data_IF_382491451064
#
_entry.id   IF_382491451064
#
_cell.length_a   1.000
_cell.length_b   1.000
_cell.length_c   1.000
_cell.angle_alpha   90.00
_cell.angle_beta   90.00
_cell.angle_gamma   90.00
#
_symmetry.space_group_name_H-M   'P 1'
#
loop_
_entity.id
_entity.type
_entity.pdbx_description
1 polymer ?
#
# COMPACT_ATOMS: atom_id res chain seq x y z
N UNK A 1 -17.14 -53.92 -8.69
CA UNK A 1 -17.62 -54.64 -8.30
C UNK A 1 -19.15 -54.03 -7.64
N UNK A 2 -20.29 -55.26 -7.63
CA UNK A 2 -21.63 -54.62 -7.55
C UNK A 2 -21.57 -55.08 -5.49
N UNK A 3 -22.16 -54.78 -4.96
CA UNK A 3 -22.24 -54.97 -3.58
C UNK A 3 -22.92 -56.27 -3.23
N UNK A 4 -22.62 -56.59 -2.11
CA UNK A 4 -23.24 -58.54 -1.71
C UNK A 4 -24.59 -58.18 -1.84
N UNK A 5 -25.31 -57.11 -1.16
CA UNK A 5 -27.32 -57.23 -1.12
C UNK A 5 -27.66 -56.78 -2.37
N UNK A 6 -26.86 -56.42 -3.63
CA UNK A 6 -27.74 -55.24 -4.41
C UNK A 6 -26.15 -56.01 -6.07
N UNK A 7 -26.69 -56.86 -6.09
CA UNK A 7 -25.43 -57.34 -7.37
C UNK A 7 -26.14 -57.10 -8.46
N UNK A 8 -27.27 -56.55 -9.22
CA UNK A 8 -27.77 -55.83 -9.95
C UNK A 8 -27.39 -54.69 -10.42
N UNK A 9 -26.82 -53.84 -9.09
CA UNK A 9 -26.48 -52.64 -8.56
C UNK A 9 -25.18 -51.88 -9.19
N UNK A 10 -24.77 -51.24 -10.22
CA UNK A 10 -23.09 -51.13 -10.26
C UNK A 10 -22.74 -49.66 -9.47
N UNK A 11 -22.31 -50.42 -7.71
CA UNK A 11 -21.84 -49.35 -6.59
C UNK A 11 -21.05 -48.36 -7.53
N UNK A 12 -19.75 -49.57 -8.17
CA UNK A 12 -18.00 -48.39 -8.01
C UNK A 12 -18.70 -47.84 -9.46
N UNK A 13 -19.19 -48.06 -10.45
CA UNK A 13 -19.42 -47.43 -11.34
C UNK A 13 -20.10 -45.98 -11.36
N UNK A 14 -20.99 -45.99 -10.22
CA UNK A 14 -22.08 -45.23 -9.48
C UNK A 14 -20.96 -43.90 -8.85
N UNK A 15 -20.48 -44.89 -8.60
CA UNK A 15 -19.62 -44.04 -7.07
C UNK A 15 -18.36 -42.89 -8.07
N UNK A 16 -17.90 -43.92 -9.02
CA UNK A 16 -16.74 -42.84 -9.65
C UNK A 16 -17.39 -41.97 -10.75
N UNK A 17 -18.42 -42.24 -11.24
CA UNK A 17 -19.36 -41.36 -11.63
C UNK A 17 -19.82 -39.85 -11.20
N UNK A 18 -20.29 -40.16 -9.82
CA UNK A 18 -20.76 -39.16 -9.17
C UNK A 18 -19.43 -38.55 -8.69
N UNK A 19 -18.33 -39.02 -8.08
CA UNK A 19 -17.32 -38.41 -7.94
C UNK A 19 -16.27 -37.41 -8.91
N UNK A 20 -16.41 -38.25 -10.36
CA UNK A 20 -15.89 -37.36 -11.63
C UNK A 20 -17.16 -36.03 -11.89
N UNK A 21 -18.40 -36.57 -11.51
CA UNK A 21 -18.60 -35.14 -11.91
C UNK A 21 -18.70 -34.20 -10.77
N UNK A 22 -18.82 -34.45 -9.64
CA UNK A 22 -18.61 -33.33 -8.18
C UNK A 22 -17.16 -32.65 -8.41
N UNK A 23 -15.93 -33.19 -9.02
CA UNK A 23 -15.04 -32.74 -9.27
C UNK A 23 -14.76 -31.80 -10.34
N UNK A 24 -15.57 -32.22 -11.75
CA UNK A 24 -15.44 -31.17 -12.39
C UNK A 24 -16.55 -30.22 -12.11
N UNK A 25 -17.27 -29.77 -11.22
CA UNK A 25 -18.10 -29.03 -10.69
C UNK A 25 -17.49 -28.28 -10.02
N UNK A 26 -16.56 -28.85 -9.39
CA UNK A 26 -15.63 -28.18 -8.42
C UNK A 26 -14.86 -27.04 -8.63
N UNK A 27 -13.80 -27.73 -10.86
CA UNK A 27 -12.96 -27.36 -11.28
C UNK A 27 -13.38 -26.04 -12.18
N UNK A 28 -15.34 -26.34 -12.74
CA UNK A 28 -15.42 -25.16 -13.66
C UNK A 28 -15.73 -24.11 -12.01
N UNK A 29 -16.59 -24.32 -10.97
CA UNK A 29 -16.35 -23.07 -9.92
C UNK A 29 -15.56 -22.25 -10.05
N UNK A 30 -14.16 -23.31 -9.19
CA UNK A 30 -13.02 -22.61 -8.96
C UNK A 30 -11.97 -21.69 -10.54
N UNK A 31 -12.55 -22.15 -11.37
CA UNK A 31 -12.23 -21.52 -13.06
C UNK A 31 -12.79 -20.26 -13.38
N UNK A 32 -14.60 -19.86 -12.79
CA UNK A 32 -15.52 -18.88 -12.80
C UNK A 32 -14.53 -17.88 -11.81
N UNK A 33 -14.30 -18.30 -10.47
CA UNK A 33 -13.75 -17.67 -8.94
C UNK A 33 -12.84 -16.92 -9.48
N UNK A 34 -11.40 -17.99 -9.94
CA UNK A 34 -10.41 -17.45 -10.03
C UNK A 34 -10.20 -17.05 -11.03
N UNK A 35 -8.98 -15.98 -11.07
CA UNK A 35 -8.33 -15.76 -12.17
C UNK A 35 -7.92 -16.55 -13.20
N UNK A 36 -7.67 -16.63 -14.48
CA UNK A 36 -6.62 -17.72 -14.89
C UNK A 36 -5.46 -17.58 -15.29
N UNK A 37 -4.60 -19.08 -14.78
CA UNK A 37 -3.74 -19.09 -15.02
C UNK A 37 -2.94 -18.67 -16.07
N UNK A 38 -1.59 -17.94 -16.52
CA UNK A 38 -1.40 -17.75 -18.05
C UNK A 38 -1.49 -19.19 -18.99
N UNK A 39 -0.79 -20.52 -18.37
CA UNK A 39 -0.77 -21.25 -19.21
C UNK A 39 -2.46 -22.09 -19.55
N UNK A 40 -3.10 -21.52 -18.84
CA UNK A 40 -4.45 -21.55 -19.69
C UNK A 40 -5.58 -20.77 -20.04
N UNK A 41 -4.80 -19.24 -20.39
CA UNK A 41 -4.96 -18.21 -21.59
C UNK A 41 -4.21 -18.30 -22.25
N UNK A 42 -4.41 -17.54 -23.40
CA UNK A 42 -3.49 -17.27 -24.99
C UNK A 42 -2.74 -16.83 -24.61
N UNK A 43 -1.06 -17.34 -25.06
CA UNK A 43 0.45 -16.14 -24.82
C UNK A 43 -0.05 -14.86 -24.93
N UNK A 44 -0.45 -14.41 -25.23
CA UNK A 44 -1.24 -12.41 -25.46
C UNK A 44 -1.77 -12.28 -24.79
N UNK A 45 -2.51 -13.15 -23.37
CA UNK A 45 -3.14 -12.31 -22.48
C UNK A 45 -2.45 -11.32 -21.84
N UNK A 46 -2.93 -10.16 -21.49
CA UNK A 46 -2.50 -9.23 -20.68
C UNK A 46 -1.89 -9.94 -19.49
N UNK A 47 -0.82 -9.46 -18.70
CA UNK A 47 0.01 -9.46 -17.31
C UNK A 47 -1.27 -9.28 -16.22
N UNK A 48 -2.31 -8.43 -16.40
CA UNK A 48 -2.91 -7.69 -15.42
C UNK A 48 -4.60 -8.75 -15.60
N UNK A 49 -4.83 -9.17 -16.31
CA UNK A 49 -6.02 -10.02 -16.75
C UNK A 49 -5.60 -11.89 -16.40
N UNK A 50 -4.28 -11.71 -15.96
CA UNK A 50 -4.16 -13.52 -15.38
C UNK A 50 -2.75 -13.26 -13.87
N UNK A 51 -3.86 -14.76 -13.26
CA UNK A 51 -3.07 -14.69 -11.74
C UNK A 51 -1.49 -14.95 -11.88
N UNK A 52 -0.98 -13.97 -10.78
CA UNK A 52 0.59 -13.86 -11.01
C UNK A 52 1.16 -15.10 -10.91
N UNK A 53 2.19 -15.07 -11.09
CA UNK A 53 3.60 -16.25 -11.17
C UNK A 53 3.95 -16.91 -10.15
N UNK A 54 4.18 -17.88 -9.75
CA UNK A 54 4.80 -18.40 -8.45
C UNK A 54 6.04 -17.48 -8.13
N UNK A 55 6.75 -17.21 -9.41
CA UNK A 55 8.20 -16.27 -9.45
C UNK A 55 7.73 -15.22 -9.68
N UNK A 56 6.65 -14.15 -9.34
CA UNK A 56 6.07 -12.90 -9.04
C UNK A 56 6.30 -12.50 -7.46
N UNK A 57 6.54 -11.70 -6.88
CA UNK A 57 6.51 -11.20 -5.25
C UNK A 57 5.31 -11.01 -5.18
N UNK A 58 4.43 -11.90 -3.92
CA UNK A 58 2.89 -11.54 -3.84
C UNK A 58 2.86 -10.07 -2.43
N UNK A 59 4.59 -10.05 -2.29
CA UNK A 59 4.78 -8.50 -1.34
C UNK A 59 4.76 -7.56 -2.37
N UNK A 60 5.48 -7.51 -3.88
CA UNK A 60 5.12 -6.21 -4.93
C UNK A 60 3.58 -6.32 -4.78
N UNK A 61 2.93 -6.95 -4.75
CA UNK A 61 1.54 -7.01 -5.98
C UNK A 61 0.52 -6.71 -4.86
N UNK A 62 0.95 -6.65 -3.46
CA UNK A 62 0.37 -6.05 -2.36
C UNK A 62 0.27 -4.67 -1.88
N UNK A 63 1.69 -4.36 -2.49
CA UNK A 63 2.49 -2.90 -2.14
C UNK A 63 1.77 -1.87 -2.89
N UNK A 64 1.80 -2.25 -4.80
CA UNK A 64 1.53 -1.57 -6.12
C UNK A 64 0.27 -1.92 -5.77
N UNK A 65 -0.58 -2.89 -5.92
CA UNK A 65 -1.83 -3.09 -5.77
C UNK A 65 -2.94 -2.05 -5.12
N UNK A 66 -4.04 -1.75 -5.18
CA UNK A 66 -5.07 -0.94 -4.73
C UNK A 66 -5.23 -1.78 -3.56
N UNK A 67 -5.15 -0.90 -2.07
CA UNK A 67 -5.29 -1.65 -1.14
C UNK A 67 -6.47 -2.07 -1.07
N UNK A 68 -6.83 -3.36 -0.87
CA UNK A 68 -8.41 -4.37 -0.95
C UNK A 68 -9.19 -3.63 0.01
N UNK A 69 -10.44 -2.47 -0.83
CA UNK A 69 -11.43 -2.37 0.03
C UNK A 69 -11.74 -3.69 1.03
N UNK A 70 -11.92 -3.11 2.41
CA UNK A 70 -12.79 -4.03 3.39
C UNK A 70 -13.83 -4.71 2.74
N UNK A 71 -13.16 -5.45 2.03
CA UNK A 71 -14.35 -6.85 1.55
C UNK A 71 -14.22 -7.62 2.48
N UNK A 72 -15.17 -8.67 3.18
CA UNK A 72 -15.86 -9.86 3.77
C UNK A 72 -14.60 -10.68 3.48
N UNK A 73 -13.76 -11.08 2.96
CA UNK A 73 -12.82 -12.09 1.87
C UNK A 73 -11.70 -12.00 3.33
N UNK A 74 -11.38 -13.24 4.21
CA UNK A 74 -10.15 -13.45 4.90
C UNK A 74 -8.98 -13.63 4.21
N UNK A 75 -7.92 -12.35 4.16
CA UNK A 75 -6.93 -13.07 3.00
C UNK A 75 -5.55 -13.30 4.17
N UNK A 76 -4.98 -14.51 3.91
CA UNK A 76 -3.66 -15.05 4.76
C UNK A 76 -2.30 -13.91 4.24
N UNK A 77 -2.35 -13.11 3.34
CA UNK A 77 -1.25 -13.04 2.19
C UNK A 77 -1.27 -11.75 3.02
N UNK A 78 -0.41 -10.89 3.64
CA UNK A 78 -0.18 -9.41 4.49
C UNK A 78 1.47 -8.85 3.55
N UNK A 79 1.61 -7.62 4.18
CA UNK A 79 2.87 -6.68 3.43
C UNK A 79 3.10 -6.55 5.14
N UNK A 80 4.64 -6.72 5.65
CA UNK A 80 4.91 -6.48 6.38
C UNK A 80 5.61 -5.18 6.41
N UNK A 81 5.40 -4.18 7.54
CA UNK A 81 5.99 -2.92 7.37
C UNK A 81 7.42 -2.89 7.10
N UNK A 82 8.25 -3.94 7.60
CA UNK A 82 9.52 -4.01 7.14
C UNK A 82 9.77 -4.38 5.66
N UNK A 83 9.16 -4.83 5.38
CA UNK A 83 9.15 -5.37 3.57
C UNK A 83 8.65 -3.88 3.08
N UNK A 84 7.51 -3.45 3.23
CA UNK A 84 6.99 -1.81 2.67
C UNK A 84 8.23 -0.58 2.79
N UNK A 85 8.70 -0.90 4.13
CA UNK A 85 10.02 0.37 3.82
C UNK A 85 11.09 0.26 3.17
N UNK A 86 11.40 -1.02 2.71
CA UNK A 86 12.56 -1.63 1.82
C UNK A 86 11.71 -1.47 0.75
N UNK A 87 10.87 -1.65 0.04
CA UNK A 87 10.79 -1.60 -1.18
C UNK A 87 10.34 -0.52 -1.45
N UNK A 88 9.95 0.62 -0.85
CA UNK A 88 9.76 2.28 -0.75
C UNK A 88 11.29 2.90 -1.27
N UNK A 89 12.20 2.25 -0.46
CA UNK A 89 13.53 2.86 0.01
C UNK A 89 14.65 2.38 -1.92
N UNK A 90 13.98 1.07 -1.94
CA UNK A 90 14.74 0.55 -2.89
C UNK A 90 13.97 1.56 -4.13
N UNK A 91 12.61 1.63 -4.46
CA UNK A 91 12.19 2.75 -5.36
C UNK A 91 12.70 3.75 -5.65
N UNK A 92 13.03 4.42 -4.22
CA UNK A 92 13.80 5.89 -4.38
C UNK A 92 15.49 6.02 -4.89
N UNK A 93 16.00 4.64 -4.32
CA UNK A 93 17.44 4.63 -5.16
C UNK A 93 17.12 4.12 -6.85
N UNK A 94 15.96 3.36 -7.06
CA UNK A 94 15.74 3.17 -8.66
C UNK A 94 15.55 4.84 -9.30
N UNK A 95 14.78 5.70 -8.74
CA UNK A 95 14.30 6.82 -8.73
C UNK A 95 15.68 7.57 -9.14
N UNK A 96 16.29 7.78 -8.14
CA UNK A 96 17.66 8.88 -8.07
C UNK A 96 18.65 8.45 -9.28
N UNK A 97 18.36 6.84 -9.57
CA UNK A 97 19.46 6.24 -10.62
C UNK A 97 19.18 6.63 -11.78
N UNK A 98 17.75 6.99 -12.05
CA UNK A 98 17.14 7.15 -13.48
C UNK A 98 17.37 8.85 -13.87
N UNK A 99 17.20 9.66 -12.55
CA UNK A 99 17.54 10.76 -12.84
C UNK A 99 19.20 11.28 -13.31
N UNK A 100 19.81 10.78 -12.19
CA UNK A 100 21.54 10.91 -12.42
C UNK A 100 22.04 10.14 -13.63
N UNK A 101 20.94 9.62 -14.26
CA UNK A 101 21.37 8.89 -15.99
C UNK A 101 20.87 9.75 -16.44
N UNK A 102 20.36 11.07 -16.79
CA UNK A 102 19.71 11.51 -17.55
C UNK A 102 20.62 13.47 -17.54
N UNK A 103 21.04 13.59 -16.04
CA UNK A 103 21.75 14.29 -15.97
C UNK A 103 23.35 14.20 -15.79
N UNK A 104 24.08 14.53 -16.41
CA UNK A 104 26.00 14.20 -16.36
C UNK A 104 25.82 14.79 -14.98
N UNK A 105 26.65 14.40 -14.33
CA UNK A 105 27.83 15.29 -13.12
C UNK A 105 26.85 15.90 -11.90
N UNK A 106 26.56 15.36 -10.75
CA UNK A 106 26.43 16.10 -9.66
C UNK A 106 25.52 15.11 -8.66
N UNK A 107 26.73 14.90 -7.82
CA UNK A 107 25.89 13.99 -6.68
C UNK A 107 25.59 14.97 -5.30
N UNK A 108 24.42 15.74 -5.95
CA UNK A 108 23.96 16.49 -4.81
C UNK A 108 23.26 15.31 -3.95
N UNK A 109 23.71 15.31 -2.64
CA UNK A 109 22.68 14.20 -1.98
C UNK A 109 22.17 15.60 -1.20
N UNK A 110 20.78 15.79 -1.93
CA UNK A 110 19.25 16.78 -1.48
C UNK A 110 19.14 15.69 0.06
N UNK A 111 19.48 15.79 0.97
CA UNK A 111 18.15 15.55 1.88
C UNK A 111 17.40 16.50 1.59
N UNK A 112 16.37 15.85 0.91
CA UNK A 112 15.14 16.48 0.92
C UNK A 112 15.00 15.76 2.45
N UNK A 113 14.99 16.99 3.19
CA UNK A 113 14.60 17.22 4.80
C UNK A 113 12.85 17.09 4.42
N UNK A 114 12.40 15.96 4.75
CA UNK A 114 11.61 15.45 4.87
C UNK A 114 10.65 16.70 5.41
N UNK A 115 9.81 17.38 5.27
CA UNK A 115 8.78 18.40 6.01
C UNK A 115 8.56 17.51 7.15
N UNK A 116 9.19 17.63 8.08
CA UNK A 116 8.67 16.49 9.07
C UNK A 116 7.41 16.94 9.47
N UNK A 117 5.85 16.83 9.34
CA UNK A 117 4.93 17.21 9.74
C UNK A 117 5.05 17.38 11.13
N UNK A 118 5.24 18.84 11.45
CA UNK A 118 5.55 19.09 12.94
C UNK A 118 4.52 18.35 13.71
N UNK A 119 4.77 17.97 14.88
CA UNK A 119 3.63 17.59 15.89
C UNK A 119 3.36 18.63 16.53
N UNK A 120 1.82 18.92 16.58
CA UNK A 120 1.09 20.13 17.63
C UNK A 120 2.19 20.76 18.09
N UNK A 121 2.51 19.57 18.74
CA UNK A 121 3.51 19.73 20.27
C UNK A 121 4.87 20.34 19.98
N UNK A 122 5.36 20.18 18.59
CA UNK A 122 6.86 20.85 18.45
C UNK A 122 6.05 22.54 17.88
N UNK A 123 5.52 22.36 17.14
CA UNK A 123 4.95 23.96 16.52
C UNK A 123 5.01 25.15 17.60
N UNK A 124 3.90 24.14 18.75
CA UNK A 124 3.48 25.13 20.24
C UNK A 124 5.05 25.23 20.58
N UNK A 125 6.13 24.78 20.80
CA UNK A 125 7.72 24.74 21.24
C UNK A 125 7.89 26.41 20.40
N UNK A 126 8.24 25.58 19.22
CA UNK A 126 8.44 26.43 18.49
C UNK A 126 8.39 27.93 18.46
N UNK A 127 7.09 28.36 18.45
CA UNK A 127 6.01 29.34 18.62
C UNK A 127 6.94 30.00 20.04
N UNK A 128 6.29 28.90 20.94
CA UNK A 128 7.84 29.62 22.78
C UNK A 128 8.42 30.31 22.53
N UNK A 129 9.38 29.01 21.79
CA UNK A 129 10.61 29.87 21.87
C UNK A 129 11.42 30.99 21.16
N UNK A 130 10.45 31.40 20.07
CA UNK A 130 10.40 32.56 18.96
C UNK A 130 9.69 33.68 20.01
N UNK A 131 8.68 33.68 20.61
CA UNK A 131 8.80 34.78 21.68
C UNK A 131 9.57 35.07 22.70
N UNK A 132 9.94 33.80 23.43
CA UNK A 132 11.05 34.01 24.38
C UNK A 132 12.14 34.52 23.49
N UNK A 133 12.84 34.86 22.86
CA UNK A 133 13.77 35.01 22.19
C UNK A 133 13.37 36.67 21.76
N UNK A 134 12.39 36.60 21.20
CA UNK A 134 11.56 37.97 20.63
C UNK A 134 12.02 39.03 22.25
N UNK A 135 11.75 38.58 23.28
CA UNK A 135 11.48 38.95 24.88
C UNK A 135 12.75 39.55 25.69
N UNK A 136 14.09 38.02 25.22
CA UNK A 136 15.66 38.26 25.41
C UNK A 136 15.63 39.54 24.53
N UNK A 137 15.90 39.70 23.65
CA UNK A 137 16.29 40.73 22.36
C UNK A 137 16.14 41.94 22.33
N UNK A 138 15.02 42.35 23.84
CA UNK A 138 14.73 43.73 23.28
C UNK A 138 12.83 44.56 23.56
N UNK A 139 12.11 43.32 24.20
CA UNK A 139 10.79 43.42 23.93
C UNK A 139 10.39 43.33 22.27
N UNK A 140 8.84 43.34 22.47
CA UNK A 140 7.71 42.82 21.62
C UNK A 140 8.26 44.28 20.39
N UNK A 141 8.62 44.40 19.18
CA UNK A 141 8.23 45.78 18.33
C UNK A 141 6.95 45.38 17.76
N UNK A 142 6.29 46.35 18.88
CA UNK A 142 4.99 46.69 18.42
C UNK A 142 5.70 47.38 17.05
N UNK A 143 4.70 46.71 15.69
CA UNK A 143 4.64 47.00 14.47
C UNK A 143 4.03 49.08 14.56
N UNK A 144 5.01 49.78 14.40
CA UNK A 144 4.18 51.09 14.70
C UNK A 144 3.86 51.69 12.73
N UNK A 145 3.41 50.89 12.11
CA UNK A 145 2.41 50.86 11.23
C UNK A 145 1.24 51.69 11.61
N UNK A 146 0.82 53.07 11.48
CA UNK A 146 0.31 54.09 11.93
C UNK A 146 -1.39 53.41 11.49
N UNK A 147 -2.04 52.87 11.71
CA UNK A 147 -3.52 52.13 11.51
C UNK A 147 -4.36 51.28 11.73
N UNK A 148 -4.10 51.36 13.87
CA UNK A 148 -4.53 50.73 14.56
C UNK A 148 -4.97 50.97 16.01
N UNK A 149 -6.43 51.06 16.38
CA UNK A 149 -6.61 51.68 17.46
C UNK A 149 -5.63 51.39 19.06
N UNK A 150 -5.34 52.48 19.70
CA UNK A 150 -4.33 52.10 20.55
C UNK A 150 -5.32 51.80 21.91
N UNK A 151 -4.83 50.45 22.76
CA UNK A 151 -5.38 49.66 23.74
C UNK A 151 -4.72 51.04 25.18
N UNK A 152 -5.54 51.69 25.59
CA UNK A 152 -5.99 52.24 27.06
C UNK A 152 -4.92 53.26 27.63
N UNK A 153 -4.85 54.54 27.25
CA UNK A 153 -4.63 55.22 28.46
C UNK A 153 -5.74 55.80 29.26
N UNK A 154 -5.26 55.42 30.64
CA UNK A 154 -6.18 55.28 31.63
C UNK A 154 -6.26 56.85 31.96
N UNK A 155 -6.65 58.03 31.93
CA UNK A 155 -7.02 59.64 32.31
C UNK A 155 -7.42 59.46 33.91
N UNK A 156 -6.81 59.70 34.41
CA UNK A 156 -7.19 60.17 36.10
C UNK A 156 -7.07 58.88 36.84
#
# INVERSE_FOLDING_TARGET
MAGKNAINKPKIKMSAHSHAKALGAKRAARARKNPATRSSTSRYADKATTAPRPSESNALALYTGETPAPTNIMIKNTLSKKRAKKITRNQKYFANNIKNKSDDVSMEIENEVAEEVESKLEQTKKALWSVIENHAKGGYQIPTDAEGTTLGIQAF
#
